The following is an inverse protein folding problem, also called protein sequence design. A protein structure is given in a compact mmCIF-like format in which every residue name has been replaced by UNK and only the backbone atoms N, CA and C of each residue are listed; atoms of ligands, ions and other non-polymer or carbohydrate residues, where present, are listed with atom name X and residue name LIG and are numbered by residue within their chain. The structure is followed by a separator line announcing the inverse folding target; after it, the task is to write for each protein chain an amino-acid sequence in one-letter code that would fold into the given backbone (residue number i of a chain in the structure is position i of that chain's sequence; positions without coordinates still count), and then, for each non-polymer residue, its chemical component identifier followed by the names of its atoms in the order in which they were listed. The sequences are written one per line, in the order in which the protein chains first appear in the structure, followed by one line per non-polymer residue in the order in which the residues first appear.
data_IF_517230485866
#
_entry.id   IF_517230485866
#
_cell.length_a   1.000
_cell.length_b   1.000
_cell.length_c   1.000
_cell.angle_alpha   90.00
_cell.angle_beta   90.00
_cell.angle_gamma   90.00
#
_symmetry.space_group_name_H-M   'P 1'
#
loop_
_entity.id
_entity.type
_entity.pdbx_description
1 polymer ?
#
# COMPACT_ATOMS: atom_id res chain seq x y z
N UNK A 1 27.01 -9.35 3.65
CA UNK A 1 26.13 -8.96 2.18
C UNK A 1 24.61 -8.99 2.30
N UNK A 2 24.53 -10.55 1.83
CA UNK A 2 23.11 -10.85 1.63
C UNK A 2 21.92 -10.33 3.10
N UNK A 3 22.33 -10.70 4.27
CA UNK A 3 21.81 -10.40 5.23
C UNK A 3 21.68 -9.14 5.64
N UNK A 4 22.94 -8.27 5.08
CA UNK A 4 22.45 -6.83 5.10
C UNK A 4 21.06 -6.09 4.23
N UNK A 5 21.47 -6.92 3.07
CA UNK A 5 20.74 -6.51 2.34
C UNK A 5 18.96 -6.78 1.83
N UNK A 6 19.18 -8.08 2.63
CA UNK A 6 17.54 -8.68 3.23
C UNK A 6 17.11 -7.93 4.09
N UNK A 7 18.14 -7.71 5.35
CA UNK A 7 17.47 -6.93 6.56
C UNK A 7 16.67 -5.14 6.37
N UNK A 8 17.69 -4.73 5.29
CA UNK A 8 16.99 -3.48 4.50
C UNK A 8 15.76 -3.36 3.89
N UNK A 9 16.01 -4.64 2.86
CA UNK A 9 14.49 -4.22 2.34
C UNK A 9 13.38 -4.48 3.40
N UNK A 10 13.25 -6.10 3.90
CA UNK A 10 12.11 -6.26 4.93
C UNK A 10 11.95 -5.00 5.70
N UNK A 11 13.02 -4.09 6.33
CA UNK A 11 12.59 -3.14 6.99
C UNK A 11 11.78 -2.00 6.56
N UNK A 12 12.66 -1.87 5.04
CA UNK A 12 11.62 -0.46 4.32
C UNK A 12 10.66 -0.90 3.46
N UNK A 13 10.38 -2.39 3.32
CA UNK A 13 9.01 -2.91 2.88
C UNK A 13 7.86 -2.62 3.89
N UNK A 14 8.40 -3.01 4.74
CA UNK A 14 7.46 -2.86 6.12
C UNK A 14 7.02 -1.43 6.36
N UNK A 15 8.43 -0.76 6.33
CA UNK A 15 7.56 0.90 6.69
C UNK A 15 7.02 1.74 5.54
N UNK A 16 7.19 0.98 4.27
CA UNK A 16 6.34 1.30 2.87
C UNK A 16 5.32 1.04 3.09
N UNK A 17 4.86 -0.86 2.97
CA UNK A 17 3.46 -1.23 3.62
C UNK A 17 2.73 -0.22 4.87
N UNK A 18 3.45 -0.17 5.88
CA UNK A 18 2.47 0.84 7.02
C UNK A 18 2.29 1.94 6.15
N UNK A 19 3.22 2.82 6.00
CA UNK A 19 2.67 4.22 5.12
C UNK A 19 1.88 4.17 4.20
N UNK A 20 1.33 3.27 3.51
CA UNK A 20 0.75 2.91 2.39
C UNK A 20 1.23 3.89 1.21
N UNK A 21 2.57 3.91 1.42
CA UNK A 21 3.34 4.48 0.32
C UNK A 21 4.31 3.87 -0.46
N UNK A 22 3.49 3.65 -2.26
CA UNK A 22 4.32 2.35 -2.78
C UNK A 22 3.99 0.54 -2.27
N UNK A 23 3.08 1.02 -1.63
CA UNK A 23 2.19 -0.57 -1.22
C UNK A 23 2.45 -1.69 -2.19
N UNK A 24 2.07 -1.76 -3.43
CA UNK A 24 2.23 -2.89 -4.22
C UNK A 24 3.99 -3.08 -4.40
N UNK A 25 5.40 -2.32 -4.81
CA UNK A 25 6.33 -3.01 -4.74
C UNK A 25 6.34 -3.18 -3.02
N UNK A 26 6.45 -2.84 -2.55
CA UNK A 26 6.31 -3.45 -0.68
C UNK A 26 6.01 -4.62 -0.19
N UNK A 27 4.94 -4.93 -0.51
CA UNK A 27 3.96 -6.19 -0.74
C UNK A 27 4.78 -6.95 -1.94
N UNK A 28 5.58 -6.95 -3.04
CA UNK A 28 6.59 -7.56 -3.62
C UNK A 28 7.75 -8.26 -3.04
N UNK A 29 8.39 -7.20 -2.37
CA UNK A 29 9.52 -7.07 -1.82
C UNK A 29 9.29 -8.18 -0.76
N UNK A 30 8.23 -8.06 -0.02
CA UNK A 30 7.66 -9.05 1.66
C UNK A 30 7.78 -10.04 1.06
N UNK A 31 6.69 -10.85 -0.23
CA UNK A 31 6.49 -11.99 -0.78
C UNK A 31 8.05 -12.75 -1.10
N UNK A 32 8.91 -12.00 -1.79
CA UNK A 32 10.47 -12.50 -2.18
C UNK A 32 11.15 -12.72 -1.53
N UNK A 33 10.98 -11.86 -0.14
CA UNK A 33 12.23 -12.50 0.86
C UNK A 33 12.06 -13.63 1.72
N UNK A 34 10.07 -13.47 1.86
CA UNK A 34 9.93 -15.01 2.83
C UNK A 34 9.64 -16.11 1.48
N UNK A 35 9.54 -15.84 0.21
CA UNK A 35 9.48 -16.77 -0.49
C UNK A 35 11.41 -17.90 -0.51
N UNK A 36 12.23 -16.61 -0.32
CA UNK A 36 13.82 -17.45 -0.18
C UNK A 36 14.00 -17.94 0.95
N UNK A 37 13.39 -17.20 1.80
CA UNK A 37 13.18 -17.56 3.87
C UNK A 37 12.72 -19.20 3.76
N UNK A 38 11.85 -19.46 3.61
CA UNK A 38 10.77 -20.12 3.19
C UNK A 38 11.61 -21.78 2.46
N UNK A 39 12.31 -21.46 1.61
CA UNK A 39 13.24 -22.30 0.49
C UNK A 39 14.60 -22.56 1.02
N UNK A 40 15.23 -21.93 1.89
CA UNK A 40 16.56 -21.91 2.50
C UNK A 40 16.90 -22.58 3.85
N UNK A 41 15.46 -22.37 5.01
CA UNK A 41 15.98 -22.34 5.97
C UNK A 41 14.06 -23.14 6.72
N UNK A 42 13.37 -22.75 6.21
CA UNK A 42 11.76 -23.54 6.72
C UNK A 42 11.67 -24.68 6.14
N UNK A 43 11.73 -24.65 4.83
CA UNK A 43 11.33 -25.91 4.00
C UNK A 43 11.61 -27.50 4.73
N UNK A 44 13.18 -27.07 5.47
CA UNK A 44 13.44 -28.75 6.27
C UNK A 44 13.15 -28.83 7.06
N UNK A 45 11.92 -27.57 7.91
CA UNK A 45 11.35 -27.83 9.67
C UNK A 45 10.27 -28.15 9.22
N UNK A 46 9.56 -28.56 8.46
CA UNK A 46 7.75 -28.88 8.36
C UNK A 46 6.87 -27.47 8.53
N UNK A 47 5.66 -27.31 8.19
CA UNK A 47 4.77 -27.05 8.47
C UNK A 47 5.07 -25.91 9.70
N UNK A 48 4.89 -26.52 10.94
CA UNK A 48 4.37 -25.88 12.14
C UNK A 48 5.55 -25.13 12.74
N UNK A 49 4.42 -24.14 13.01
CA UNK A 49 5.77 -22.82 13.58
C UNK A 49 6.66 -22.95 14.59
N UNK A 50 6.24 -23.78 15.98
CA UNK A 50 6.60 -24.14 17.11
C UNK A 50 7.88 -24.68 17.01
N UNK A 51 8.06 -25.99 16.02
CA UNK A 51 9.26 -26.39 15.43
C UNK A 51 10.44 -25.52 14.50
N UNK A 52 9.81 -24.40 14.05
CA UNK A 52 10.67 -23.31 13.28
C UNK A 52 10.52 -23.89 11.93
N UNK A 53 9.08 -24.10 11.60
CA UNK A 53 8.55 -24.56 10.38
C UNK A 53 8.14 -23.03 9.63
N UNK A 54 7.20 -23.24 8.38
CA UNK A 54 7.03 -22.43 7.55
C UNK A 54 5.48 -21.87 7.76
N UNK A 55 4.69 -22.12 8.49
CA UNK A 55 3.60 -21.60 8.56
C UNK A 55 3.75 -19.80 9.16
N UNK A 56 4.39 -19.48 9.60
CA UNK A 56 4.70 -17.80 9.94
C UNK A 56 4.79 -17.45 8.41
N UNK A 57 5.91 -17.80 7.60
CA UNK A 57 6.27 -17.42 6.66
C UNK A 57 4.91 -17.25 5.27
N UNK A 58 4.10 -17.66 5.98
CA UNK A 58 2.97 -18.56 4.73
C UNK A 58 2.21 -17.66 4.65
N UNK A 59 1.60 -17.04 6.54
CA UNK A 59 0.96 -15.86 6.64
C UNK A 59 1.37 -14.87 6.17
N UNK A 60 2.83 -14.25 5.97
CA UNK A 60 3.56 -12.73 5.76
C UNK A 60 3.09 -13.22 4.20
N UNK A 61 3.55 -14.19 3.41
CA UNK A 61 2.74 -14.22 2.08
C UNK A 61 1.22 -13.68 1.56
N UNK A 62 0.50 -14.62 2.47
CA UNK A 62 -0.71 -14.56 1.98
C UNK A 62 -0.97 -12.50 2.77
N UNK A 63 -0.81 -12.44 3.70
CA UNK A 63 -0.97 -11.05 3.66
C UNK A 63 -0.37 -9.81 2.87
N UNK A 64 0.45 -10.17 2.61
CA UNK A 64 1.15 -9.92 1.30
C UNK A 64 0.46 -9.31 0.15
N UNK A 65 0.14 -10.81 0.04
CA UNK A 65 -0.64 -10.88 -1.75
C UNK A 65 -2.39 -10.45 -1.62
N UNK A 66 -2.15 -9.89 -0.24
CA UNK A 66 -3.81 -9.63 -0.01
C UNK A 66 -3.44 -8.02 -0.57
N UNK A 67 -2.37 -7.26 -0.24
CA UNK A 67 -2.03 -6.10 -0.24
C UNK A 67 -1.64 -5.54 -1.32
N UNK A 68 -0.93 -6.69 -2.10
CA UNK A 68 -0.70 -6.72 -3.61
C UNK A 68 -1.86 -6.35 -4.39
N UNK A 69 -3.20 -7.13 -4.51
CA UNK A 69 -4.06 -7.32 -4.70
C UNK A 69 -4.80 -5.88 -4.55
N UNK A 70 -5.48 -5.29 -3.16
CA UNK A 70 -6.07 -4.28 -2.99
C UNK A 70 -5.35 -3.33 -3.10
N UNK A 71 -4.04 -3.30 -3.01
CA UNK A 71 -3.36 -1.62 -3.23
C UNK A 71 -3.13 -1.00 -1.70
N UNK A 72 -3.06 0.88 -2.13
CA UNK A 72 -3.04 1.39 -0.47
C UNK A 72 -4.69 1.32 -0.66
N UNK A 73 -4.65 1.00 1.01
CA UNK A 73 -5.66 1.79 1.78
C UNK A 73 -5.74 3.15 2.01
N UNK A 74 -7.50 3.42 2.03
CA UNK A 74 -8.23 4.79 2.14
C UNK A 74 -7.66 5.80 3.59
N UNK A 75 -6.78 4.69 4.28
CA UNK A 75 -6.01 5.69 5.44
C UNK A 75 -4.52 5.57 4.93
N UNK A 76 -3.61 5.29 4.05
CA UNK A 76 -2.44 5.21 3.77
C UNK A 76 -2.26 7.02 3.19
N UNK A 77 -1.01 7.50 3.45
CA UNK A 77 -0.53 8.41 3.14
C UNK A 77 -0.22 8.71 2.01
N UNK A 78 -0.06 8.08 0.91
CA UNK A 78 -0.32 8.52 -0.87
C UNK A 78 -2.18 8.56 -0.91
N UNK A 79 -3.20 8.02 -0.11
CA UNK A 79 -4.49 8.46 -0.43
C UNK A 79 -4.64 9.91 0.17
N UNK A 80 -4.27 10.12 1.34
CA UNK A 80 -4.26 11.53 1.76
C UNK A 80 -3.46 12.38 1.14
N UNK A 81 -2.60 12.16 0.37
CA UNK A 81 -1.70 13.39 -0.91
C UNK A 81 -2.95 12.92 -1.72
N UNK A 82 -3.67 12.32 -2.42
CA UNK A 82 -4.18 12.47 -3.62
C UNK A 82 -5.30 12.94 -3.29
N UNK A 83 -6.41 13.01 -1.95
CA UNK A 83 -7.12 13.89 -1.95
C UNK A 83 -7.07 14.83 -1.49
N UNK A 84 -5.56 15.30 -1.56
CA UNK A 84 -5.54 16.60 -0.69
C UNK A 84 -5.20 17.51 -2.45
N UNK A 85 -4.74 17.01 -3.22
CA UNK A 85 -4.11 17.36 -4.71
C UNK A 85 -5.66 17.09 -5.56
N UNK A 86 -6.51 16.39 -5.48
CA UNK A 86 -7.49 16.57 -6.32
C UNK A 86 -8.35 17.85 -5.71
N UNK A 87 -8.86 17.80 -4.31
CA UNK A 87 -9.46 18.63 -3.75
C UNK A 87 -9.12 19.99 -4.25
N UNK A 88 -7.96 20.34 -4.39
CA UNK A 88 -7.40 21.66 -4.73
C UNK A 88 -7.30 21.92 -6.35
N UNK A 89 -7.33 20.92 -7.16
CA UNK A 89 -7.83 21.32 -8.40
C UNK A 89 -8.85 21.44 -8.65
N UNK A 90 -10.13 21.20 -8.28
CA UNK A 90 -11.66 20.88 -8.34
C UNK A 90 -11.92 22.83 -7.88
N UNK A 91 -11.39 23.65 -6.96
CA UNK A 91 -11.58 24.11 -6.44
C UNK A 91 -12.22 25.67 -7.57
N UNK A 92 -11.01 25.48 -8.70
CA UNK A 92 -11.29 26.78 -9.62
C UNK A 92 -12.42 26.51 -10.26
N UNK A 93 -12.64 25.58 -10.86
CA UNK A 93 -13.70 24.86 -11.92
C UNK A 93 -14.91 25.33 -11.65
N UNK A 94 -15.52 24.76 -10.23
CA UNK A 94 -16.66 25.10 -9.77
C UNK A 94 -17.60 26.04 -9.47
N UNK A 95 -16.53 27.57 -9.27
CA UNK A 95 -16.53 28.54 -9.08
C UNK A 95 -16.99 29.28 -10.21
N UNK A 96 -16.80 28.62 -11.46
CA UNK A 96 -17.34 29.49 -12.99
C UNK A 96 -18.65 28.97 -13.35
N UNK A 97 -18.88 27.55 -13.12
CA UNK A 97 -19.93 27.18 -13.38
C UNK A 97 -21.15 27.53 -12.74
N UNK A 98 -21.33 27.89 -11.50
CA UNK A 98 -22.50 28.03 -10.56
C UNK A 98 -22.85 30.24 -11.35
N UNK A 99 -22.32 30.60 -11.73
CA UNK A 99 -21.81 31.77 -11.91
C UNK A 99 -23.08 32.73 -13.22
N UNK A 100 -22.90 31.98 -13.63
CA UNK A 100 -23.86 32.60 -15.05
C UNK A 100 -25.83 32.35 -14.86
N UNK A 101 -26.27 30.97 -14.47
CA UNK A 101 -27.54 30.88 -13.93
C UNK A 101 -28.01 31.09 -12.68
N UNK A 102 -27.45 31.79 -12.20
CA UNK A 102 -27.77 32.25 -10.38
C UNK A 102 -28.39 34.10 -10.87
N UNK A 103 -27.07 34.49 -11.65
CA UNK A 103 -27.54 35.64 -12.22
C UNK A 103 -28.30 36.33 -13.68
N UNK A 104 -28.59 34.92 -13.91
CA UNK A 104 -29.55 34.91 -14.84
C UNK A 104 -31.18 35.02 -14.08
N UNK A 105 -31.12 34.51 -13.47
CA UNK A 105 -32.72 34.28 -12.70
C UNK A 105 -32.58 35.38 -11.43
N UNK A 106 -31.49 36.04 -11.20
CA UNK A 106 -31.58 37.23 -9.96
C UNK A 106 -31.85 38.20 -11.26
N UNK A 107 -31.66 38.71 -12.48
CA UNK A 107 -32.33 39.32 -13.42
C UNK A 107 -33.88 39.43 -14.08
N UNK A 108 -34.16 38.16 -13.74
CA UNK A 108 -35.23 37.83 -14.49
C UNK A 108 -36.58 37.81 -13.34
N UNK A 109 -36.43 37.81 -12.16
CA UNK A 109 -37.08 38.49 -10.96
C UNK A 109 -37.08 40.24 -10.97
#
# INVERSE_FOLDING_TARGET
LWAVATGVAETLSGLAAILGIATRPAALAVVVTQAVAIRKVHASHGYSNVSGGMEYNLALVAIALGMLIAGPGPLSTYSVIERRVTRRTRRPFQRRQRAPLARALDLAL
#
